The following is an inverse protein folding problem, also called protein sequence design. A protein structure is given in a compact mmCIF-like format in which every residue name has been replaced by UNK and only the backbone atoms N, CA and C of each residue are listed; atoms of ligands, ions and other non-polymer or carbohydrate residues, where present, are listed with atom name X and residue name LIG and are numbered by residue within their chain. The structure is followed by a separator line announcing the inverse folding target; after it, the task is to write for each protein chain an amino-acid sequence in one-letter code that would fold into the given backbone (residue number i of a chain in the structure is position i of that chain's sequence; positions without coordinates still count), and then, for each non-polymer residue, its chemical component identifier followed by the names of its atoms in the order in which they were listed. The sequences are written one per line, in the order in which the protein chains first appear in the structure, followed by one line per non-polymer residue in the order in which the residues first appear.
data_IF_961789167788
#
_entry.id   IF_961789167788
#
_cell.length_a   1.000
_cell.length_b   1.000
_cell.length_c   1.000
_cell.angle_alpha   90.00
_cell.angle_beta   90.00
_cell.angle_gamma   90.00
#
_symmetry.space_group_name_H-M   'P 1'
#
loop_
_entity.id
_entity.type
_entity.pdbx_description
1 polymer ?
#
# COMPACT_ATOMS: atom_id res chain seq x y z
N UNK A 1 -5.14 5.28 12.72
CA UNK A 1 -3.67 5.59 13.14
C UNK A 1 -2.72 5.28 12.34
N UNK A 2 -2.58 4.57 11.30
CA UNK A 2 -1.03 5.08 10.17
C UNK A 2 -1.16 6.86 9.46
N UNK A 3 -1.89 7.49 9.57
CA UNK A 3 -1.52 8.71 9.44
C UNK A 3 -1.10 9.53 10.62
N UNK A 4 -1.04 9.14 11.50
CA UNK A 4 -0.63 10.49 12.76
C UNK A 4 1.54 10.01 12.89
N UNK A 5 1.75 8.22 12.97
CA UNK A 5 3.15 8.12 12.19
C UNK A 5 3.46 8.33 11.11
N UNK A 6 2.90 8.20 9.85
CA UNK A 6 3.55 8.69 9.00
C UNK A 6 4.10 10.45 8.65
N UNK A 7 2.90 11.39 8.95
CA UNK A 7 3.72 12.55 9.33
C UNK A 7 5.01 12.60 10.45
N UNK A 8 4.84 12.00 11.20
CA UNK A 8 5.85 12.02 11.96
C UNK A 8 7.79 11.44 11.72
N UNK A 9 7.33 11.02 10.51
CA UNK A 9 8.54 10.41 9.50
C UNK A 9 8.91 11.26 8.56
N UNK A 10 8.45 12.29 7.95
CA UNK A 10 9.16 13.32 6.97
C UNK A 10 9.10 14.61 7.98
N UNK A 11 9.14 14.54 9.26
CA UNK A 11 8.85 15.59 10.12
C UNK A 11 10.45 15.50 10.48
N UNK A 12 11.15 13.83 11.04
CA UNK A 12 12.19 13.68 11.91
C UNK A 12 13.47 13.60 11.55
N UNK A 13 13.14 13.18 9.84
CA UNK A 13 14.23 13.06 9.06
C UNK A 13 14.64 14.88 9.08
N UNK A 14 16.60 14.66 9.15
CA UNK A 14 16.99 15.68 9.35
C UNK A 14 16.44 16.58 7.68
N UNK A 15 16.31 17.90 7.94
CA UNK A 15 16.34 18.57 6.01
C UNK A 15 17.04 18.49 5.32
N UNK A 16 18.64 18.71 6.06
CA UNK A 16 19.96 18.17 5.45
C UNK A 16 19.89 17.03 4.50
N UNK A 17 19.63 15.99 4.76
CA UNK A 17 19.19 14.74 4.17
C UNK A 17 18.30 14.93 3.11
N UNK A 18 16.92 15.06 3.36
CA UNK A 18 15.90 15.63 2.36
C UNK A 18 16.40 16.11 1.19
N UNK A 19 17.25 17.26 1.51
CA UNK A 19 17.47 18.44 0.66
C UNK A 19 18.65 17.68 -0.31
N UNK A 20 18.78 16.11 0.02
CA UNK A 20 19.77 15.20 -1.22
C UNK A 20 19.27 14.34 -1.75
N UNK A 21 17.74 14.12 -1.74
CA UNK A 21 16.89 13.53 -2.13
C UNK A 21 16.52 13.78 -3.62
N UNK A 22 16.46 13.29 -4.66
CA UNK A 22 15.16 13.50 -6.23
C UNK A 22 14.01 13.66 -5.73
N UNK A 23 13.13 14.57 -5.66
CA UNK A 23 11.76 14.86 -5.90
C UNK A 23 11.11 14.40 -6.92
N UNK A 24 10.07 13.61 -7.09
CA UNK A 24 9.61 13.37 -8.48
C UNK A 24 8.15 13.07 -7.84
N UNK A 25 7.44 13.35 -9.31
CA UNK A 25 6.34 13.41 -9.61
C UNK A 25 5.79 12.24 -9.93
N UNK A 26 4.25 11.57 -9.87
CA UNK A 26 3.74 10.34 -10.67
C UNK A 26 2.62 11.03 -11.17
N UNK A 27 1.64 10.78 -11.78
CA UNK A 27 0.39 10.93 -11.94
C UNK A 27 -0.06 9.51 -12.01
N UNK A 28 -1.53 9.54 -11.92
CA UNK A 28 -2.36 8.74 -11.25
C UNK A 28 -2.40 7.38 -12.40
N UNK A 29 -1.88 6.34 -11.85
CA UNK A 29 -1.77 4.60 -13.42
C UNK A 29 -0.35 5.02 -13.85
N UNK A 30 0.33 5.58 -13.23
CA UNK A 30 2.00 5.57 -13.55
C UNK A 30 2.78 4.90 -12.86
N UNK A 31 3.78 4.26 -13.46
CA UNK A 31 4.59 3.20 -12.61
C UNK A 31 5.59 4.14 -12.36
N UNK A 32 5.70 3.65 -10.76
CA UNK A 32 7.09 3.71 -9.85
C UNK A 32 8.26 3.24 -10.01
N UNK A 33 7.69 2.21 -9.82
CA UNK A 33 8.73 1.10 -9.70
C UNK A 33 8.03 -0.29 -10.81
N UNK A 34 8.62 -0.79 -11.94
CA UNK A 34 8.24 -1.49 -12.72
C UNK A 34 8.86 -3.36 -12.52
N UNK A 35 8.02 -4.00 -12.26
CA UNK A 35 8.67 -5.67 -12.24
C UNK A 35 9.23 -5.80 -13.23
N UNK A 36 10.36 -6.60 -13.54
CA UNK A 36 11.67 -6.39 -13.96
C UNK A 36 12.75 -5.61 -14.33
N UNK A 37 11.83 -4.37 -13.77
CA UNK A 37 13.01 -3.23 -13.74
C UNK A 37 13.87 -3.09 -12.22
N UNK A 38 15.37 -2.65 -13.20
CA UNK A 38 16.32 -2.09 -11.94
C UNK A 38 16.44 -1.27 -11.16
N UNK A 39 15.55 -1.59 -10.46
CA UNK A 39 15.41 -0.39 -9.35
C UNK A 39 15.66 -0.84 -7.73
N UNK A 40 17.01 0.15 -7.61
CA UNK A 40 17.53 0.50 -6.11
C UNK A 40 17.21 1.65 -5.46
N UNK A 41 16.65 2.13 -5.58
CA UNK A 41 16.21 3.02 -4.35
C UNK A 41 15.31 3.26 -3.34
N UNK A 42 15.93 3.89 -2.38
CA UNK A 42 14.64 4.30 -1.23
C UNK A 42 13.94 5.06 -1.28
N UNK A 43 12.68 5.40 -1.55
CA UNK A 43 12.01 5.77 -1.61
C UNK A 43 10.79 6.28 -0.66
N UNK A 44 10.37 7.79 -0.25
CA UNK A 44 8.84 8.41 0.91
C UNK A 44 8.17 9.06 0.09
N UNK A 45 6.75 8.55 0.09
CA UNK A 45 5.80 8.97 -0.01
C UNK A 45 5.37 10.32 0.49
N UNK A 46 6.16 11.66 -0.15
CA UNK A 46 5.29 12.77 0.42
C UNK A 46 3.98 13.57 0.39
N UNK A 47 3.33 12.82 -1.04
CA UNK A 47 1.83 13.13 -1.50
C UNK A 47 1.28 11.80 -1.81
N UNK A 48 -0.17 11.23 -1.95
CA UNK A 48 -0.73 10.25 -2.45
C UNK A 48 -0.56 9.56 -2.32
N UNK A 49 -0.96 8.39 -2.65
CA UNK A 49 -1.26 7.01 -2.60
C UNK A 49 -1.00 6.16 -3.58
N UNK A 50 0.01 5.38 -3.34
CA UNK A 50 0.49 4.09 -4.00
C UNK A 50 0.03 2.50 -3.95
N UNK A 51 -0.15 1.38 -4.95
CA UNK A 51 -0.23 0.36 -4.37
C UNK A 51 1.20 -0.33 -5.03
N UNK A 52 1.44 -1.30 -3.88
CA UNK A 52 2.10 -2.57 -4.66
C UNK A 52 1.30 -3.38 -5.12
N UNK A 53 1.77 -4.04 -5.94
CA UNK A 53 0.80 -5.60 -6.87
C UNK A 53 2.32 -6.60 -6.95
N UNK A 54 1.52 -7.76 -7.07
CA UNK A 54 2.14 -9.08 -7.35
C UNK A 54 1.78 -8.82 -9.04
N UNK A 55 2.29 -8.64 -9.98
CA UNK A 55 2.07 -8.88 -11.14
C UNK A 55 2.35 -9.94 -11.92
N UNK A 56 1.54 -11.29 -12.03
CA UNK A 56 1.58 -12.35 -12.67
C UNK A 56 0.55 -12.42 -13.54
N UNK A 57 1.10 -12.83 -15.06
CA UNK A 57 0.93 -13.17 -15.87
C UNK A 57 -0.47 -13.58 -16.59
N UNK A 58 -0.68 -14.95 -15.35
CA UNK A 58 -1.34 -16.13 -15.60
C UNK A 58 -2.73 -15.94 -14.92
N UNK A 59 -2.46 -14.50 -13.61
CA UNK A 59 -3.81 -14.05 -12.66
C UNK A 59 -3.70 -12.66 -12.92
N UNK A 60 -4.82 -12.70 -12.32
CA UNK A 60 -5.62 -11.06 -11.73
C UNK A 60 -4.34 -10.12 -10.85
N UNK A 61 -4.06 -8.93 -10.96
CA UNK A 61 -2.78 -8.41 -10.33
C UNK A 61 -3.44 -8.73 -8.78
N UNK A 62 -2.58 -8.72 -7.92
CA UNK A 62 -3.35 -8.79 -6.72
C UNK A 62 -2.48 -7.58 -5.63
N UNK A 63 -3.21 -6.59 -5.13
CA UNK A 63 -2.96 -6.09 -4.20
C UNK A 63 -2.38 -6.73 -3.15
N UNK A 64 -0.84 -6.36 -2.61
CA UNK A 64 -0.05 -6.90 -1.38
C UNK A 64 0.08 -5.49 -0.07
N UNK A 65 -0.17 -3.94 -0.75
CA UNK A 65 0.24 -3.21 0.17
C UNK A 65 -0.62 -2.20 -0.77
N UNK A 66 -0.78 -1.19 0.06
CA UNK A 66 -1.29 0.22 0.06
C UNK A 66 -0.19 1.09 0.92
N UNK A 67 0.54 2.24 -0.33
CA UNK A 67 1.57 2.57 0.49
C UNK A 67 0.68 4.49 0.64
N UNK A 68 0.56 5.15 1.82
CA UNK A 68 -0.03 6.47 1.86
C UNK A 68 1.21 7.37 2.13
N UNK A 69 0.49 8.79 2.08
CA UNK A 69 1.61 9.98 2.73
C UNK A 69 2.46 9.03 3.87
N UNK A 70 3.86 9.68 3.67
CA UNK A 70 4.44 9.17 4.82
C UNK A 70 5.48 7.91 4.99
N UNK A 71 4.84 6.69 4.00
CA UNK A 71 4.69 5.74 3.67
C UNK A 71 6.19 5.72 2.96
N UNK A 72 6.48 4.19 3.12
CA UNK A 72 8.17 4.45 2.86
C UNK A 72 8.48 3.14 1.91
N UNK A 73 9.33 3.05 0.52
CA UNK A 73 9.11 1.56 -0.32
C UNK A 73 10.54 1.67 -0.91
N UNK A 74 10.81 0.52 -1.57
CA UNK A 74 12.65 0.36 -2.12
C UNK A 74 13.69 -0.18 -0.82
N UNK A 75 13.14 0.09 0.36
CA UNK A 75 14.52 -0.41 1.35
C UNK A 75 14.62 -1.81 0.91
N UNK A 76 14.02 -2.88 0.82
CA UNK A 76 14.50 -4.00 0.67
C UNK A 76 15.30 -3.93 -0.79
N UNK A 77 15.21 -3.31 -2.13
CA UNK A 77 16.27 -3.10 -2.91
C UNK A 77 17.33 -2.16 -2.41
N UNK A 78 17.14 -1.31 -1.62
CA UNK A 78 18.71 -0.41 -1.78
C UNK A 78 19.54 -1.24 -0.40
N UNK A 79 19.16 -2.38 0.00
CA UNK A 79 20.50 -3.32 0.83
C UNK A 79 19.96 -4.41 -0.14
N UNK A 80 20.40 -4.56 -1.46
CA UNK A 80 20.23 -5.34 -2.32
C UNK A 80 19.48 -6.55 -2.31
N UNK A 81 18.10 -6.98 -1.96
CA UNK A 81 17.29 -8.06 -2.17
C UNK A 81 16.44 -7.33 -3.50
N UNK A 82 16.42 -9.15 -4.32
CA UNK A 82 15.72 -8.84 -5.61
C UNK A 82 13.93 -9.30 -4.87
N UNK A 83 13.15 -8.26 -5.52
CA UNK A 83 11.49 -8.12 -5.75
C UNK A 83 11.28 -7.85 -7.35
N UNK A 84 11.84 -9.10 -8.09
CA UNK A 84 11.65 -8.62 -9.74
C UNK A 84 10.34 -8.85 -9.50
N UNK A 85 9.09 -9.15 -9.42
CA UNK A 85 7.83 -9.76 -9.72
C UNK A 85 7.09 -8.56 -8.84
N UNK A 86 7.40 -7.32 -8.51
CA UNK A 86 6.59 -6.51 -7.66
C UNK A 86 6.66 -5.41 -8.55
N UNK A 87 5.29 -4.83 -8.80
CA UNK A 87 5.40 -3.28 -9.20
C UNK A 87 4.13 -2.36 -8.10
N UNK A 88 5.04 -1.07 -8.44
CA UNK A 88 4.29 -0.13 -7.80
C UNK A 88 3.98 0.78 -8.22
N UNK A 89 2.65 1.39 -8.48
CA UNK A 89 1.41 2.39 -9.28
C UNK A 89 1.24 3.01 -8.25
N UNK A 90 1.03 4.51 -8.88
CA UNK A 90 0.50 5.58 -8.19
C UNK A 90 -1.38 5.57 -8.85
N UNK A 91 -1.68 5.49 -7.49
CA UNK A 91 -3.21 5.21 -7.43
C UNK A 91 -4.14 6.58 -7.34
N UNK A 92 -2.72 7.45 -7.15
CA UNK A 92 -3.61 8.63 -7.51
C UNK A 92 -2.15 9.69 -7.97
N UNK A 93 -2.21 11.13 -7.80
CA UNK A 93 -1.14 11.94 -8.38
C UNK A 93 -0.52 11.84 -6.82
N UNK A 94 1.02 11.43 -6.87
CA UNK A 94 2.03 11.18 -6.04
C UNK A 94 3.36 11.66 -6.29
N UNK A 95 3.49 12.30 -5.12
CA UNK A 95 5.00 13.02 -4.84
C UNK A 95 6.16 12.27 -3.75
N UNK A 96 7.00 12.30 -4.22
CA UNK A 96 8.11 10.98 -3.30
C UNK A 96 9.12 11.90 -3.42
N UNK A 97 10.23 11.42 -2.40
CA UNK A 97 11.63 11.71 -2.10
C UNK A 97 12.37 10.67 -2.36
N UNK A 98 12.90 10.40 -3.69
CA UNK A 98 13.71 9.17 -4.36
C UNK A 98 15.44 9.82 -3.31
N UNK A 99 16.02 8.41 -2.70
CA UNK A 99 16.79 8.22 -2.31
C UNK A 99 18.09 7.03 -3.29
N UNK A 100 19.29 7.35 -3.31
CA UNK A 100 20.53 6.21 -3.58
C UNK A 100 20.16 5.36 -2.67
N UNK A 101 20.33 3.62 -2.52
CA UNK A 101 21.15 2.51 -1.96
C UNK A 101 22.07 3.71 -1.44
N UNK A 102 23.21 4.03 -1.55
CA UNK A 102 24.16 4.59 -0.80
C UNK A 102 23.72 5.55 0.06
N UNK A 103 22.51 6.53 -0.05
CA UNK A 103 22.31 7.63 0.59
C UNK A 103 21.48 7.03 1.75
N UNK A 104 20.61 6.05 1.55
CA UNK A 104 19.81 5.32 2.50
C UNK A 104 20.37 4.59 3.16
N UNK A 105 21.60 3.92 3.02
CA UNK A 105 22.62 2.92 3.95
C UNK A 105 23.58 4.09 4.71
N UNK A 106 23.64 5.22 4.41
CA UNK A 106 24.17 6.50 5.06
C UNK A 106 23.30 6.97 5.97
N UNK A 107 21.91 6.98 5.45
CA UNK A 107 21.00 7.44 6.55
C UNK A 107 20.40 6.39 7.50
N UNK A 108 20.32 4.78 7.58
CA UNK A 108 20.10 4.07 8.50
C UNK A 108 21.45 3.57 9.16
N UNK A 109 22.35 3.97 8.78
CA UNK A 109 23.51 3.80 10.15
C UNK A 109 23.41 5.26 10.82
N UNK A 110 23.04 6.26 10.47
CA UNK A 110 23.33 7.65 11.25
C UNK A 110 22.28 8.41 11.93
N UNK A 111 20.97 8.01 11.41
CA UNK A 111 19.64 8.14 11.61
C UNK A 111 19.05 7.08 12.68
N UNK A 112 19.45 7.25 13.78
CA UNK A 112 18.76 5.76 14.56
C UNK A 112 17.18 5.85 15.09
N UNK A 113 16.72 7.28 14.42
CA UNK A 113 15.45 7.21 14.80
C UNK A 113 14.56 6.50 13.17
N UNK A 114 15.34 6.67 12.55
CA UNK A 114 15.14 6.23 10.85
C UNK A 114 15.12 4.87 11.11
N UNK A 115 15.41 3.99 10.81
CA UNK A 115 16.20 2.65 11.24
C UNK A 115 15.23 2.16 12.22
N UNK A 116 14.99 2.49 13.39
CA UNK A 116 14.02 2.23 14.37
C UNK A 116 12.79 1.94 13.58
N UNK A 117 12.13 3.13 13.08
CA UNK A 117 10.95 3.34 12.50
C UNK A 117 10.41 2.37 11.37
N UNK A 118 11.44 1.87 10.30
CA UNK A 118 11.54 1.57 9.29
C UNK A 118 11.48 -0.10 9.92
N UNK A 119 12.35 -0.68 10.81
CA UNK A 119 12.00 -1.78 12.24
C UNK A 119 10.90 -2.22 12.28
N UNK A 120 10.05 -0.71 13.05
CA UNK A 120 9.01 -0.97 13.55
C UNK A 120 7.58 -1.22 12.51
N UNK A 121 7.85 -0.77 11.62
CA UNK A 121 7.03 -1.04 10.38
C UNK A 121 7.06 -2.58 9.24
N UNK A 122 8.33 -2.75 9.54
CA UNK A 122 8.44 -4.20 9.31
C UNK A 122 7.95 -5.29 10.16
N UNK A 123 8.36 -5.25 11.13
CA UNK A 123 7.69 -5.93 12.81
C UNK A 123 6.27 -5.85 12.31
N UNK A 124 5.08 -4.75 12.17
CA UNK A 124 3.96 -4.15 12.20
C UNK A 124 3.53 -5.02 10.96
N UNK A 125 4.10 -5.33 9.65
CA UNK A 125 3.64 -5.75 8.44
C UNK A 125 4.08 -7.23 8.56
N UNK A 126 4.78 -7.92 9.42
CA UNK A 126 4.89 -9.01 9.19
C UNK A 126 4.00 -9.87 10.13
N UNK A 127 3.72 -9.21 11.19
CA UNK A 127 2.17 -9.98 12.18
C UNK A 127 1.41 -9.98 11.48
N UNK A 128 0.89 -8.70 10.37
CA UNK A 128 -0.34 -8.32 10.07
C UNK A 128 -0.46 -9.93 8.70
N UNK A 129 1.14 -10.20 8.12
CA UNK A 129 0.61 -11.22 7.63
C UNK A 129 0.78 -12.54 7.95
N UNK A 130 1.37 -12.68 8.93
CA UNK A 130 0.50 -14.01 9.75
C UNK A 130 -0.20 -14.05 10.25
N UNK A 131 -1.04 -12.47 10.62
CA UNK A 131 -2.56 -12.64 11.44
C UNK A 131 -3.73 -12.95 9.66
N UNK A 132 -3.06 -12.04 8.73
CA UNK A 132 -4.13 -12.59 7.69
C UNK A 132 -3.98 -14.27 6.93
N UNK A 133 -2.58 -15.07 6.70
CA UNK A 133 -2.55 -16.19 6.73
C UNK A 133 -2.77 -17.11 7.66
N UNK A 134 -3.07 -16.61 8.94
CA UNK A 134 -4.55 -17.28 9.76
C UNK A 134 -5.84 -17.70 9.24
N UNK A 135 -6.20 -16.49 9.09
CA UNK A 135 -7.51 -16.02 8.48
C UNK A 135 -7.83 -16.81 7.05
N UNK A 136 -6.60 -16.70 6.64
CA UNK A 136 -7.49 -16.51 5.04
C UNK A 136 -7.43 -18.24 4.77
N UNK A 137 -7.55 -19.17 5.76
CA UNK A 137 -7.35 -21.02 5.46
C UNK A 137 -8.99 -20.63 5.58
N UNK A 138 -9.72 -20.03 6.24
CA UNK A 138 -11.03 -20.61 6.49
C UNK A 138 -12.18 -19.46 6.15
N UNK A 139 -11.65 -18.21 5.21
CA UNK A 139 -12.67 -16.95 5.34
C UNK A 139 -13.51 -17.22 4.02
N UNK A 140 -14.89 -17.18 3.90
CA UNK A 140 -15.49 -16.70 2.87
C UNK A 140 -15.24 -15.42 2.19
N UNK A 141 -15.10 -15.44 0.63
CA UNK A 141 -14.84 -14.27 -0.42
C UNK A 141 -15.64 -13.18 -0.11
N UNK A 142 -16.91 -13.25 0.66
CA UNK A 142 -17.60 -12.39 0.96
C UNK A 142 -17.37 -11.24 2.52
N UNK A 143 -16.92 -12.62 3.27
CA UNK A 143 -16.29 -12.02 4.25
C UNK A 143 -14.82 -11.29 4.01
N UNK A 144 -14.21 -11.43 3.21
CA UNK A 144 -13.26 -10.80 2.98
C UNK A 144 -12.93 -9.55 2.92
N UNK A 145 -13.82 -9.59 1.26
CA UNK A 145 -14.71 -8.47 1.20
C UNK A 145 -15.04 -7.29 1.95
N UNK A 146 -15.65 -7.91 2.78
CA UNK A 146 -16.52 -6.93 4.22
C UNK A 146 -15.43 -6.32 4.87
N UNK A 147 -14.27 -7.11 5.34
CA UNK A 147 -13.30 -6.80 5.97
C UNK A 147 -12.96 -5.30 5.15
N UNK A 148 -11.98 -5.86 4.07
CA UNK A 148 -11.80 -4.95 3.39
C UNK A 148 -11.95 -3.40 3.14
N UNK A 149 -13.60 -3.83 3.06
CA UNK A 149 -14.24 -2.63 2.95
C UNK A 149 -14.38 -1.79 4.04
N UNK A 150 -14.41 -2.37 5.61
CA UNK A 150 -14.46 -2.10 6.99
C UNK A 150 -12.90 -1.37 7.09
N UNK A 151 -11.86 -1.75 6.62
CA UNK A 151 -10.82 -0.91 6.85
C UNK A 151 -9.90 -0.16 5.90
N UNK A 152 -10.86 0.39 4.91
CA UNK A 152 -10.79 1.14 3.80
C UNK A 152 -11.96 2.19 3.82
N UNK A 153 -12.83 2.83 5.29
CA UNK A 153 -13.89 3.45 4.73
C UNK A 153 -13.44 5.42 4.97
N UNK A 154 -13.98 6.29 4.19
CA UNK A 154 -13.96 7.20 4.54
C UNK A 154 -14.63 8.33 6.01
N UNK A 155 -14.78 9.22 6.41
CA UNK A 155 -15.39 10.19 7.38
C UNK A 155 -16.80 9.40 7.28
N UNK A 156 -17.13 9.63 6.11
CA UNK A 156 -19.17 8.96 6.06
C UNK A 156 -19.00 7.59 5.74
N UNK A 157 -18.22 7.06 5.69
CA UNK A 157 -18.74 5.23 5.98
C UNK A 157 -18.77 5.26 4.73
N UNK A 158 -18.32 5.86 3.50
CA UNK A 158 -17.79 5.10 2.41
C UNK A 158 -16.41 4.62 2.00
N UNK A 159 -16.40 3.28 0.98
CA UNK A 159 -15.43 3.12 0.44
C UNK A 159 -14.35 3.92 -0.69
N UNK A 160 -13.48 4.08 0.22
CA UNK A 160 -12.59 4.85 -0.68
C UNK A 160 -12.04 4.78 -1.91
N UNK A 161 -11.94 3.71 -2.89
CA UNK A 161 -11.99 3.19 -3.74
C UNK A 161 -12.54 2.41 -5.00
N UNK A 162 -12.33 2.54 -6.10
CA UNK A 162 -12.86 1.86 -7.03
C UNK A 162 -13.71 0.25 -6.42
N UNK A 163 -14.09 -0.32 -7.30
CA UNK A 163 -14.50 -2.13 -7.12
C UNK A 163 -13.40 -2.82 -8.38
N UNK A 164 -12.91 -1.93 -9.29
CA UNK A 164 -11.39 -2.77 -9.49
C UNK A 164 -10.08 -2.78 -8.68
N UNK A 165 -9.71 -1.71 -7.90
CA UNK A 165 -8.79 -1.12 -7.04
C UNK A 165 -9.52 -2.58 -5.57
N UNK A 166 -10.30 -2.69 -5.36
CA UNK A 166 -11.30 -3.72 -4.35
C UNK A 166 -11.40 -5.09 -4.77
N UNK A 167 -11.14 -5.28 -5.98
CA UNK A 167 -11.17 -6.98 -6.35
C UNK A 167 -9.46 -7.00 -6.65
N UNK A 168 -8.94 -6.16 -6.63
CA UNK A 168 -7.47 -6.67 -6.80
C UNK A 168 -6.79 -6.88 -5.22
N UNK A 169 -7.53 -5.89 -4.22
CA UNK A 169 -7.12 -6.02 -2.90
C UNK A 169 -7.80 -7.67 -2.29
N UNK A 170 -9.02 -8.15 -3.02
CA UNK A 170 -10.03 -9.27 -2.42
C UNK A 170 -8.90 -10.27 -3.13
N UNK A 171 -7.86 -10.28 -4.37
CA UNK A 171 -7.27 -11.44 -5.08
C UNK A 171 -8.15 -12.27 -5.65
N UNK A 172 -9.33 -10.86 -6.70
CA UNK A 172 -10.38 -11.78 -7.19
C UNK A 172 -10.82 -11.25 -8.59
N UNK A 173 -11.75 -12.18 -9.60
CA UNK A 173 -12.82 -11.26 -10.50
C UNK A 173 -13.33 -10.61 -10.19
N UNK A 174 -14.00 -9.58 -10.84
CA UNK A 174 -14.73 -8.43 -10.31
C UNK A 174 -16.17 -8.86 -10.66
N UNK A 175 -16.67 -10.37 -11.27
CA UNK A 175 -17.33 -10.96 -11.69
C UNK A 175 -18.13 -11.77 -9.55
N UNK A 176 -16.82 -12.26 -9.44
CA UNK A 176 -16.60 -12.74 -8.36
C UNK A 176 -17.07 -11.88 -7.10
N UNK A 177 -16.45 -10.79 -7.29
CA UNK A 177 -16.55 -9.68 -6.55
C UNK A 177 -18.16 -9.13 -6.17
N UNK A 178 -18.70 -8.97 -7.94
CA UNK A 178 -20.10 -8.52 -7.47
C UNK A 178 -20.80 -9.41 -6.88
N UNK A 179 -20.78 -10.40 -7.13
CA UNK A 179 -21.68 -11.48 -6.47
C UNK A 179 -21.55 -11.39 -5.27
N UNK A 180 -19.89 -11.52 -4.19
CA UNK A 180 -19.70 -11.34 -2.65
C UNK A 180 -20.85 -9.45 -2.25
N UNK A 181 -20.96 -8.77 -2.84
CA UNK A 181 -21.14 -7.79 -2.78
C UNK A 181 -22.69 -7.25 -2.81
N UNK A 182 -23.20 -8.23 -3.67
CA UNK A 182 -24.73 -8.22 -3.59
C UNK A 182 -25.25 -9.27 -2.58
N UNK A 183 -24.17 -10.80 -2.35
CA UNK A 183 -24.89 -11.06 -0.89
C UNK A 183 -24.66 -10.10 0.57
N UNK A 184 -23.16 -9.11 0.48
CA UNK A 184 -23.21 -8.19 1.44
C UNK A 184 -24.64 -7.23 1.43
N UNK A 185 -24.70 -6.60 0.01
CA UNK A 185 -25.99 -5.69 0.42
C UNK A 185 -27.07 -6.45 0.77
N UNK A 186 -27.58 -7.59 0.19
CA UNK A 186 -29.20 -8.79 0.95
C UNK A 186 -29.10 -9.06 2.16
N UNK A 187 -27.66 -8.85 3.44
CA UNK A 187 -27.14 -9.24 4.40
C UNK A 187 -27.44 -7.92 5.39
N UNK A 188 -27.72 -6.80 4.23
CA UNK A 188 -27.69 -5.37 4.70
C UNK A 188 -26.55 -4.61 5.41
N UNK A 189 -25.79 -5.53 5.19
CA UNK A 189 -24.17 -4.96 5.67
C UNK A 189 -24.03 -3.85 5.05
N UNK A 190 -23.69 -3.30 3.48
CA UNK A 190 -23.40 -2.27 2.90
C UNK A 190 -24.64 -1.52 1.82
N UNK A 191 -24.58 -0.38 1.35
CA UNK A 191 -25.31 -0.23 0.52
C UNK A 191 -24.23 0.09 -0.93
N UNK A 192 -25.10 -0.23 -1.63
CA UNK A 192 -24.75 0.18 -3.48
C UNK A 192 -25.12 1.50 -4.14
N UNK A 193 -25.99 2.00 -3.83
CA UNK A 193 -27.13 3.21 -4.54
C UNK A 193 -25.58 4.37 -4.88
N UNK A 194 -24.92 5.07 -4.14
CA UNK A 194 -24.26 6.09 -4.45
C UNK A 194 -22.72 5.69 -4.02
N UNK A 195 -22.41 4.54 -4.51
CA UNK A 195 -20.87 3.85 -4.19
C UNK A 195 -20.95 2.62 -2.98
N UNK A 196 -20.09 2.14 -2.72
CA UNK A 196 -19.69 1.00 -1.10
C UNK A 196 -19.77 1.89 -0.13
N UNK A 197 -20.96 1.81 0.43
CA UNK A 197 -21.28 2.34 2.05
C UNK A 197 -21.53 1.07 2.35
N UNK A 198 -20.46 1.58 4.15
CA UNK A 198 -21.16 0.18 5.05
C UNK A 198 -22.82 0.78 5.98
N UNK A 199 -23.39 0.17 6.50
CA UNK A 199 -24.65 0.04 7.26
C UNK A 199 -23.93 0.00 8.55
N UNK A 200 -24.36 1.35 9.38
CA UNK A 200 -24.16 0.89 10.70
C UNK A 200 -25.11 0.59 11.16
#
# INVERSE_FOLDING_TARGET
MRQHIALTMLNTIPKELLATARYLKYKSGEYIKQSGSSFCHFCILAKGTAKLIYDDSENPPLIIDLYHTGDFFGEMEAIGMQTDDRSIIALTDCELYQFTAEQFLEMWNTCSVLSRYILYVHCERLIRSGDDMIRSESVFLRDKVFRIIQENLNEANYFLYTKDVLAEMAGTSIRSLNRALSELKDAKLISLSSGIRLKL
#
